data_IF_093110899005
#
_entry.id   IF_093110899005
#
_cell.length_a   1.000
_cell.length_b   1.000
_cell.length_c   1.000
_cell.angle_alpha   90.00
_cell.angle_beta   90.00
_cell.angle_gamma   90.00
#
_symmetry.space_group_name_H-M   'P 1'
#
loop_
_entity.id
_entity.type
_entity.pdbx_description
1 polymer ?
#
# COMPACT_ATOMS: atom_id res chain seq x y z
N UNK A 1 11.16 70.61 -30.76
CA UNK A 1 11.27 70.00 -31.78
C UNK A 1 11.44 68.47 -31.53
N UNK A 2 10.34 67.95 -32.39
CA UNK A 2 10.21 66.52 -32.45
C UNK A 2 11.33 66.13 -33.82
N UNK A 3 12.60 65.71 -33.61
CA UNK A 3 13.52 64.83 -34.59
C UNK A 3 12.15 64.27 -35.68
N UNK A 4 12.87 64.50 -36.97
CA UNK A 4 12.05 64.31 -38.24
C UNK A 4 12.48 62.61 -38.61
N UNK A 5 12.44 61.75 -37.92
CA UNK A 5 12.86 60.56 -38.63
C UNK A 5 12.56 60.46 -39.83
N UNK A 6 13.99 60.03 -40.45
CA UNK A 6 13.46 59.87 -41.86
C UNK A 6 13.43 58.36 -42.33
N UNK A 7 12.57 57.98 -43.71
CA UNK A 7 12.48 56.49 -43.79
C UNK A 7 13.17 56.64 -44.94
N UNK A 8 13.74 55.22 -45.03
CA UNK A 8 14.85 54.59 -45.39
C UNK A 8 14.53 53.65 -46.47
N UNK A 9 14.71 53.05 -47.33
CA UNK A 9 14.53 52.20 -48.13
C UNK A 9 15.18 50.68 -47.56
N UNK A 10 14.83 49.66 -47.15
CA UNK A 10 15.04 48.59 -46.36
C UNK A 10 14.55 48.34 -45.19
N UNK A 11 14.05 50.08 -44.66
CA UNK A 11 14.03 49.75 -43.60
C UNK A 11 12.09 48.99 -42.82
N UNK A 12 11.99 48.67 -41.99
CA UNK A 12 10.85 47.79 -41.53
C UNK A 12 9.94 48.49 -40.11
N UNK A 13 8.55 48.38 -41.00
CA UNK A 13 7.68 49.07 -39.85
C UNK A 13 6.58 48.35 -39.80
N UNK A 14 6.38 47.22 -38.71
CA UNK A 14 5.38 46.42 -38.25
C UNK A 14 5.41 45.29 -39.57
N UNK A 15 4.64 44.80 -40.30
CA UNK A 15 4.86 44.07 -41.57
C UNK A 15 5.19 44.64 -42.66
N UNK A 16 5.61 45.77 -42.70
CA UNK A 16 5.69 46.71 -43.76
C UNK A 16 7.68 46.31 -44.20
N UNK A 17 8.22 46.48 -45.18
CA UNK A 17 9.57 46.57 -45.37
C UNK A 17 9.24 47.70 -46.78
N UNK A 18 10.47 48.65 -46.79
CA UNK A 18 10.44 49.94 -47.78
C UNK A 18 10.89 49.55 -48.86
N UNK A 19 10.68 49.26 -50.11
CA UNK A 19 11.12 49.11 -51.55
C UNK A 19 11.02 50.34 -52.05
N UNK A 20 10.90 51.35 -52.14
CA UNK A 20 11.42 52.66 -52.99
C UNK A 20 11.21 53.77 -52.04
N UNK A 21 11.87 54.23 -51.90
CA UNK A 21 11.22 56.07 -51.67
C UNK A 21 10.55 56.44 -52.95
N UNK A 22 9.70 57.26 -52.79
CA UNK A 22 8.47 57.52 -53.77
C UNK A 22 8.62 59.48 -54.11
N UNK A 23 8.45 59.95 -52.87
CA UNK A 23 8.72 61.93 -52.79
C UNK A 23 8.72 61.56 -51.31
N UNK A 24 8.53 62.76 -51.02
CA UNK A 24 8.49 63.51 -49.68
C UNK A 24 7.80 63.22 -48.86
N UNK A 25 6.60 62.53 -49.31
CA UNK A 25 5.66 61.87 -48.34
C UNK A 25 4.92 60.73 -48.43
N UNK A 26 5.39 59.81 -49.54
CA UNK A 26 4.98 58.83 -49.43
C UNK A 26 6.35 57.04 -49.42
N UNK A 27 6.04 56.37 -49.36
CA UNK A 27 7.01 55.40 -49.51
C UNK A 27 6.64 54.17 -50.64
N UNK A 28 6.83 53.47 -50.45
CA UNK A 28 6.48 52.15 -51.83
C UNK A 28 7.64 50.90 -50.67
N UNK A 29 5.90 50.53 -50.04
CA UNK A 29 6.30 49.11 -49.42
C UNK A 29 5.58 47.79 -49.40
N UNK A 30 6.32 46.79 -49.34
CA UNK A 30 5.80 45.35 -49.25
C UNK A 30 5.43 44.74 -47.88
N UNK A 31 4.37 44.27 -47.79
CA UNK A 31 4.20 43.56 -46.83
C UNK A 31 4.66 42.27 -46.83
N UNK A 32 4.33 41.49 -45.38
CA UNK A 32 4.91 40.25 -45.28
C UNK A 32 3.87 39.10 -45.78
N UNK A 33 2.52 39.82 -46.39
CA UNK A 33 1.50 38.89 -47.04
C UNK A 33 2.16 38.95 -48.45
N UNK A 34 3.11 39.82 -49.06
CA UNK A 34 3.40 39.61 -50.17
C UNK A 34 3.02 41.08 -51.23
N UNK A 35 2.19 41.97 -50.86
CA UNK A 35 1.18 42.69 -51.44
C UNK A 35 2.48 43.88 -51.30
N UNK A 36 2.01 45.05 -53.08
CA UNK A 36 3.02 46.03 -52.28
C UNK A 36 1.76 47.40 -52.81
N UNK A 37 2.43 48.23 -51.71
CA UNK A 37 1.27 49.15 -52.05
C UNK A 37 2.29 50.61 -50.95
N UNK A 38 1.75 51.60 -51.94
CA UNK A 38 2.39 53.18 -51.10
C UNK A 38 1.77 53.74 -50.22
N UNK A 39 2.91 54.00 -49.14
CA UNK A 39 2.56 53.97 -47.86
C UNK A 39 2.63 55.32 -47.41
N UNK A 40 1.97 56.11 -46.96
CA UNK A 40 2.57 57.37 -46.38
C UNK A 40 3.87 57.82 -45.46
N UNK A 41 4.57 57.89 -45.20
CA UNK A 41 5.87 58.38 -44.31
C UNK A 41 5.77 58.18 -43.42
N UNK A 42 4.80 59.32 -43.04
CA UNK A 42 4.20 60.16 -41.92
C UNK A 42 3.20 58.63 -41.19
N UNK A 43 2.45 58.03 -41.39
CA UNK A 43 1.97 56.88 -40.88
C UNK A 43 2.90 55.53 -40.58
N UNK A 44 3.74 55.66 -41.65
CA UNK A 44 4.60 54.28 -40.74
C UNK A 44 5.55 54.76 -39.55
N UNK A 45 6.03 55.83 -39.51
CA UNK A 45 7.10 56.51 -38.60
C UNK A 45 5.97 56.73 -37.33
N UNK A 46 4.75 57.06 -37.24
CA UNK A 46 3.92 56.75 -36.18
C UNK A 46 3.10 55.79 -35.52
N UNK A 47 3.26 54.87 -36.67
CA UNK A 47 2.89 53.07 -36.17
C UNK A 47 1.17 53.22 -36.95
N UNK A 48 0.40 54.18 -37.37
CA UNK A 48 -0.75 54.33 -37.75
C UNK A 48 -1.13 53.11 -39.11
N UNK A 49 -0.12 52.73 -39.75
CA UNK A 49 -0.68 51.47 -40.70
C UNK A 49 0.81 50.76 -40.01
N UNK A 50 0.41 49.21 -39.74
CA UNK A 50 1.18 48.06 -39.65
C UNK A 50 1.14 46.89 -40.50
N UNK A 51 0.43 47.17 -41.45
CA UNK A 51 0.16 46.10 -42.52
C UNK A 51 -0.43 46.66 -43.91
N UNK A 52 -0.39 45.48 -44.94
CA UNK A 52 -1.57 45.74 -46.11
C UNK A 52 -2.69 45.86 -45.95
N UNK A 53 -3.38 45.67 -44.86
CA UNK A 53 -4.65 45.30 -44.87
C UNK A 53 -5.44 44.23 -45.16
N UNK A 54 -4.27 43.04 -45.82
CA UNK A 54 -4.49 41.74 -46.15
C UNK A 54 -5.41 40.76 -45.51
N UNK A 55 -5.48 41.24 -43.66
CA UNK A 55 -6.03 40.39 -42.89
C UNK A 55 -7.87 40.26 -43.34
N UNK A 56 -8.72 41.39 -44.22
CA UNK A 56 -9.41 41.27 -45.13
C UNK A 56 -9.57 40.02 -45.78
N UNK A 57 -8.56 39.68 -46.94
CA UNK A 57 -8.96 39.07 -47.97
C UNK A 57 -9.06 37.48 -47.51
N UNK A 58 -9.99 37.16 -48.54
CA UNK A 58 -10.46 35.35 -48.20
C UNK A 58 -9.07 34.31 -47.88
N UNK A 59 -9.53 33.15 -46.94
CA UNK A 59 -8.45 32.09 -47.21
C UNK A 59 -8.56 31.41 -48.25
N UNK A 60 -7.70 30.73 -49.62
CA UNK A 60 -8.63 29.73 -50.38
C UNK A 60 -8.66 28.30 -49.58
N UNK A 61 -9.91 27.51 -50.09
CA UNK A 61 -9.92 26.37 -49.74
C UNK A 61 -8.74 25.59 -50.46
N UNK A 62 -8.02 24.61 -49.95
CA UNK A 62 -7.04 23.86 -50.50
C UNK A 62 -5.93 24.39 -49.91
N UNK A 63 -5.27 25.24 -49.71
CA UNK A 63 -4.25 26.13 -49.16
C UNK A 63 -3.33 25.68 -48.41
N UNK A 64 -2.20 25.63 -48.31
CA UNK A 64 -1.71 24.96 -47.14
C UNK A 64 -0.75 26.10 -46.82
N UNK A 65 -0.61 26.11 -45.07
CA UNK A 65 -0.08 26.37 -44.36
C UNK A 65 0.84 25.94 -43.42
N UNK A 66 2.49 25.55 -43.32
CA UNK A 66 3.04 24.59 -43.12
C UNK A 66 2.63 23.11 -42.76
N UNK A 67 2.03 22.27 -41.75
CA UNK A 67 1.01 21.51 -42.33
C UNK A 67 0.02 21.24 -42.00
N UNK A 68 -0.85 22.14 -42.10
CA UNK A 68 -2.04 22.30 -42.22
C UNK A 68 -2.35 22.52 -43.79
N UNK A 69 -3.65 21.81 -44.10
CA UNK A 69 -5.01 22.33 -45.32
C UNK A 69 -5.60 22.52 -44.71
N UNK A 70 -6.09 24.13 -45.46
CA UNK A 70 -7.73 24.34 -45.61
C UNK A 70 -8.69 23.57 -45.61
N UNK A 71 -9.13 22.91 -44.91
CA UNK A 71 -10.67 22.16 -46.02
C UNK A 71 -11.99 22.82 -46.10
N UNK A 72 -12.24 23.96 -45.26
CA UNK A 72 -13.95 24.73 -45.01
C UNK A 72 -13.39 25.79 -44.32
N UNK A 73 -14.54 27.24 -44.82
CA UNK A 73 -14.67 28.16 -44.13
C UNK A 73 -15.50 27.81 -42.41
N UNK A 74 -15.15 28.17 -41.66
CA UNK A 74 -16.24 27.87 -40.56
C UNK A 74 -16.77 29.28 -40.28
N UNK A 75 -16.63 30.47 -39.77
CA UNK A 75 -16.80 31.72 -39.84
C UNK A 75 -15.85 32.95 -40.17
N UNK A 76 -16.04 34.29 -39.67
CA UNK A 76 -15.47 35.40 -40.50
C UNK A 76 -14.10 35.28 -40.16
N UNK A 77 -13.75 35.05 -38.77
CA UNK A 77 -12.22 34.78 -38.25
C UNK A 77 -11.56 33.41 -37.77
N UNK A 78 -12.08 31.81 -38.83
CA UNK A 78 -11.90 31.16 -38.37
C UNK A 78 -11.94 30.08 -39.67
N UNK A 79 -11.34 29.22 -39.95
CA UNK A 79 -11.01 27.58 -41.04
C UNK A 79 -10.87 26.34 -40.30
N UNK A 80 -11.92 25.44 -40.60
CA UNK A 80 -11.59 24.07 -40.85
C UNK A 80 -9.83 23.68 -41.44
N UNK A 81 -8.65 22.94 -40.93
CA UNK A 81 -7.36 22.95 -41.46
C UNK A 81 -7.70 21.40 -40.93
N UNK A 82 -6.86 20.53 -41.78
CA UNK A 82 -6.71 19.07 -41.31
C UNK A 82 -4.75 19.75 -41.69
N UNK A 83 -4.47 18.77 -40.33
CA UNK A 83 -3.37 18.46 -40.37
C UNK A 83 -2.40 17.34 -40.96
N UNK A 84 -1.65 17.45 -41.13
CA UNK A 84 -0.47 16.07 -41.83
C UNK A 84 -0.82 14.62 -41.38
N UNK A 85 -0.91 14.90 -40.56
CA UNK A 85 -1.71 13.68 -39.57
C UNK A 85 -2.91 13.39 -39.43
N UNK A 86 -4.12 13.77 -40.19
CA UNK A 86 -5.72 13.75 -40.06
C UNK A 86 -6.30 14.51 -38.84
N UNK A 87 -5.87 15.61 -37.92
CA UNK A 87 -5.97 15.70 -37.10
C UNK A 87 -6.85 16.83 -37.82
N UNK A 88 -8.48 17.44 -37.51
CA UNK A 88 -8.90 18.71 -38.21
C UNK A 88 -9.16 19.33 -36.99
N UNK A 89 -9.12 20.40 -37.05
CA UNK A 89 -9.08 21.86 -35.83
C UNK A 89 -9.88 23.23 -36.77
N UNK A 90 -10.51 23.68 -36.01
CA UNK A 90 -10.72 25.14 -36.45
C UNK A 90 -9.39 26.26 -36.02
N UNK A 91 -8.71 26.63 -37.03
CA UNK A 91 -7.65 27.45 -36.54
C UNK A 91 -7.85 29.16 -37.20
N UNK A 92 -7.34 29.92 -36.37
CA UNK A 92 -7.97 31.41 -36.77
C UNK A 92 -6.71 31.81 -38.15
N UNK A 93 -7.57 32.66 -38.89
CA UNK A 93 -7.33 33.01 -40.45
C UNK A 93 -5.70 33.81 -40.02
N UNK A 94 -5.50 34.22 -39.31
CA UNK A 94 -4.92 35.85 -38.20
C UNK A 94 -3.42 34.79 -37.86
N UNK A 95 -3.59 33.32 -37.20
CA UNK A 95 -2.81 32.45 -36.77
C UNK A 95 -2.06 31.95 -38.41
N UNK A 96 -2.68 31.33 -38.94
CA UNK A 96 -2.16 30.64 -40.03
C UNK A 96 -1.68 31.39 -40.82
N UNK A 97 -1.93 32.36 -41.33
CA UNK A 97 -1.17 33.90 -41.51
C UNK A 97 0.22 34.08 -41.14
N UNK A 98 0.29 34.80 -40.02
CA UNK A 98 1.23 34.76 -39.55
C UNK A 98 1.99 33.69 -38.95
N UNK A 99 2.15 32.37 -39.27
CA UNK A 99 2.70 31.18 -39.23
C UNK A 99 2.91 30.98 -38.00
N UNK A 100 1.86 31.47 -37.34
CA UNK A 100 2.07 31.05 -34.94
C UNK A 100 1.25 29.33 -35.22
N UNK A 101 0.32 29.14 -36.04
CA UNK A 101 -0.04 28.19 -36.17
C UNK A 101 0.38 27.12 -37.40
N UNK A 102 1.17 26.19 -37.47
CA UNK A 102 2.07 25.46 -38.17
C UNK A 102 1.35 23.71 -38.47
N UNK A 103 1.49 23.64 -37.32
CA UNK A 103 0.40 22.23 -37.26
C UNK A 103 -0.40 21.68 -35.65
N UNK A 104 -1.04 21.08 -35.69
CA UNK A 104 -2.38 20.43 -35.09
C UNK A 104 -1.85 20.51 -33.56
N UNK A 105 -0.79 20.64 -33.15
CA UNK A 105 -0.45 20.63 -31.67
C UNK A 105 -0.15 19.05 -31.21
N UNK A 106 -0.49 18.40 -31.48
CA UNK A 106 -0.51 16.75 -31.68
C UNK A 106 1.14 16.27 -32.27
N UNK A 107 0.77 16.89 -33.35
CA UNK A 107 2.20 16.67 -34.24
C UNK A 107 4.03 16.90 -33.95
N UNK A 108 3.08 18.60 -32.83
CA UNK A 108 4.60 19.03 -32.21
C UNK A 108 4.69 18.34 -30.72
N UNK A 109 3.89 18.18 -30.13
CA UNK A 109 3.74 17.21 -29.15
C UNK A 109 4.20 16.14 -28.87
N UNK A 110 3.93 15.54 -29.99
CA UNK A 110 4.30 13.82 -30.13
C UNK A 110 5.95 14.42 -30.73
N UNK A 111 6.78 15.13 -31.33
CA UNK A 111 7.78 15.23 -31.70
C UNK A 111 8.46 15.39 -30.60
N UNK A 112 8.08 16.56 -29.65
CA UNK A 112 8.73 17.05 -28.61
C UNK A 112 8.69 15.49 -27.40
N UNK A 113 7.91 15.09 -27.52
CA UNK A 113 7.64 13.42 -26.37
C UNK A 113 8.85 12.82 -26.97
N UNK A 114 9.52 12.33 -28.69
CA UNK A 114 9.97 11.41 -28.88
C UNK A 114 11.55 12.00 -28.69
N UNK A 115 12.04 13.27 -28.79
CA UNK A 115 12.86 13.79 -28.31
C UNK A 115 13.23 14.06 -26.86
N UNK A 116 12.24 14.12 -26.10
CA UNK A 116 12.66 13.71 -24.76
C UNK A 116 12.77 12.54 -24.22
N UNK A 117 11.99 11.43 -24.47
CA UNK A 117 12.29 10.14 -24.33
C UNK A 117 13.58 10.08 -24.67
N UNK A 118 14.41 9.83 -25.92
CA UNK A 118 15.67 9.88 -26.43
C UNK A 118 16.76 10.82 -25.65
N UNK A 119 16.44 11.86 -24.63
CA UNK A 119 17.23 13.01 -24.04
C UNK A 119 17.16 11.84 -22.40
N UNK A 120 16.03 12.13 -21.83
CA UNK A 120 15.75 11.59 -20.69
C UNK A 120 15.28 9.87 -19.82
N UNK A 121 15.03 9.33 -21.02
CA UNK A 121 15.02 7.76 -20.52
C UNK A 121 16.95 7.25 -20.04
N UNK A 122 16.85 6.51 -18.55
CA UNK A 122 17.55 6.23 -18.07
C UNK A 122 18.69 7.19 -17.34
N UNK A 123 18.38 8.58 -17.84
CA UNK A 123 18.77 9.34 -17.17
C UNK A 123 18.84 9.45 -15.14
N UNK A 124 19.76 9.77 -14.71
CA UNK A 124 19.42 9.74 -12.94
C UNK A 124 19.71 10.99 -12.46
N UNK A 125 18.39 11.25 -11.41
CA UNK A 125 18.87 12.61 -10.96
C UNK A 125 18.40 12.10 -9.19
N UNK A 126 19.53 12.61 -8.53
CA UNK A 126 19.64 11.48 -7.44
C UNK A 126 19.26 10.56 -7.51
N UNK A 127 18.25 9.75 -6.51
CA UNK A 127 17.99 8.29 -6.24
C UNK A 127 16.81 7.76 -7.03
N UNK A 128 16.34 9.06 -8.47
CA UNK A 128 15.66 8.84 -9.29
C UNK A 128 16.13 8.54 -10.61
N UNK A 129 15.86 7.08 -11.41
CA UNK A 129 16.14 6.53 -12.45
C UNK A 129 14.67 7.02 -13.22
N UNK A 130 14.99 8.10 -14.24
CA UNK A 130 13.85 8.24 -15.30
C UNK A 130 13.96 6.77 -16.12
N UNK A 131 12.39 6.04 -16.01
CA UNK A 131 12.17 4.79 -16.70
C UNK A 131 11.77 5.37 -18.30
N UNK A 132 10.52 6.13 -17.98
CA UNK A 132 9.77 6.48 -19.29
C UNK A 132 9.04 8.12 -19.16
N UNK A 133 8.86 8.62 -20.49
CA UNK A 133 8.09 10.17 -20.81
C UNK A 133 6.64 9.37 -20.51
N UNK A 134 5.85 9.97 -20.27
CA UNK A 134 4.40 10.14 -20.11
C UNK A 134 3.71 11.40 -20.70
N UNK A 135 4.38 12.40 -20.44
CA UNK A 135 4.06 13.39 -20.49
C UNK A 135 4.47 14.39 -21.34
N UNK A 136 4.93 15.92 -22.31
CA UNK A 136 5.92 16.57 -22.15
C UNK A 136 6.39 17.53 -21.37
N UNK A 137 5.62 16.98 -20.00
CA UNK A 137 6.26 17.96 -19.14
C UNK A 137 6.84 16.84 -17.73
N UNK A 138 5.73 15.24 -17.44
CA UNK A 138 6.13 14.00 -16.76
C UNK A 138 6.83 13.13 -17.10
N UNK A 139 7.74 12.68 -16.23
CA UNK A 139 8.81 11.69 -16.45
C UNK A 139 8.30 10.75 -15.65
N UNK A 140 8.65 9.44 -15.37
CA UNK A 140 7.86 7.91 -14.87
C UNK A 140 9.44 7.30 -14.61
N UNK A 141 9.50 7.55 -13.20
CA UNK A 141 10.59 7.32 -12.50
C UNK A 141 10.71 6.13 -11.71
N UNK A 142 11.80 5.57 -11.23
CA UNK A 142 12.20 4.72 -10.43
C UNK A 142 13.57 5.11 -9.54
N UNK A 143 13.13 4.64 -7.93
CA UNK A 143 13.75 5.51 -7.06
C UNK A 143 14.63 3.97 -6.66
N UNK A 144 15.91 4.54 -6.36
CA UNK A 144 16.58 3.40 -5.73
C UNK A 144 16.04 2.04 -4.47
N UNK A 145 15.13 2.72 -4.07
CA UNK A 145 14.01 2.25 -3.21
C UNK A 145 12.86 1.27 -3.93
N UNK A 146 12.63 1.06 -5.33
CA UNK A 146 12.03 0.72 -5.96
C UNK A 146 10.97 1.42 -6.28
N UNK A 147 10.55 2.07 -5.43
CA UNK A 147 9.35 2.83 -5.78
C UNK A 147 9.06 3.71 -7.49
N UNK A 148 7.89 3.79 -7.94
CA UNK A 148 7.66 4.20 -8.79
C UNK A 148 7.15 5.81 -8.43
N UNK A 149 6.96 6.24 -9.37
CA UNK A 149 6.36 7.71 -9.50
C UNK A 149 6.53 8.79 -10.90
N UNK A 150 5.12 9.45 -10.75
CA UNK A 150 5.29 10.45 -11.86
C UNK A 150 5.70 11.52 -11.26
N UNK A 151 6.69 12.71 -12.31
CA UNK A 151 7.47 13.34 -11.46
C UNK A 151 7.50 14.67 -12.44
N UNK A 152 7.33 15.65 -12.48
CA UNK A 152 7.50 16.65 -13.47
C UNK A 152 9.15 16.97 -13.58
N UNK A 153 9.69 16.96 -15.08
CA UNK A 153 11.15 17.13 -15.24
C UNK A 153 11.63 18.54 -15.00
N UNK A 154 10.73 19.29 -14.80
CA UNK A 154 11.18 20.67 -14.55
C UNK A 154 11.66 20.66 -12.93
N UNK A 155 10.77 19.64 -11.83
CA UNK A 155 11.06 19.78 -10.62
C UNK A 155 12.54 18.28 -10.76
N UNK A 156 12.60 17.33 -11.43
CA UNK A 156 14.03 16.86 -11.40
C UNK A 156 15.12 17.61 -11.58
N UNK A 157 14.92 18.96 -13.09
CA UNK A 157 15.88 20.04 -13.47
C UNK A 157 16.48 20.76 -12.31
N UNK A 158 14.95 21.13 -12.04
CA UNK A 158 15.33 22.09 -10.61
C UNK A 158 15.96 21.45 -8.95
N UNK A 159 16.38 20.03 -9.17
CA UNK A 159 16.70 19.54 -7.68
C UNK A 159 15.62 19.65 -7.01
N UNK A 160 14.37 19.84 -6.97
CA UNK A 160 13.43 20.07 -5.84
C UNK A 160 12.73 18.49 -5.52
N UNK A 161 12.71 17.45 -6.17
CA UNK A 161 13.04 15.73 -6.10
C UNK A 161 13.89 15.46 -6.15
N UNK A 162 14.66 15.18 -5.17
CA UNK A 162 15.80 14.09 -5.43
C UNK A 162 15.38 12.43 -4.95
N UNK A 163 14.84 12.06 -4.34
CA UNK A 163 14.17 10.98 -3.91
C UNK A 163 12.85 10.54 -3.42
N UNK A 164 12.54 9.02 -3.77
CA UNK A 164 11.18 9.13 -2.90
C UNK A 164 10.73 9.26 -1.56
N UNK A 165 11.70 9.92 -0.93
CA UNK A 165 11.87 10.10 0.32
C UNK A 165 12.60 9.09 1.52
N UNK A 166 13.18 7.66 0.60
CA UNK A 166 13.93 6.87 1.29
C UNK A 166 15.39 7.56 1.74
N UNK A 167 15.79 8.41 1.40
CA UNK A 167 16.97 8.55 2.33
C UNK A 167 16.90 8.83 3.04
N UNK A 168 15.70 9.55 3.64
CA UNK A 168 15.49 9.84 5.42
C UNK A 168 15.69 8.31 6.12
N UNK A 169 15.54 7.30 5.12
CA UNK A 169 15.56 5.64 6.09
C UNK A 169 17.01 4.91 5.71
N UNK A 170 17.82 5.46 5.21
CA UNK A 170 19.20 4.57 4.66
C UNK A 170 20.15 4.12 5.30
N UNK A 171 20.01 4.79 6.57
CA UNK A 171 21.12 4.19 7.58
C UNK A 171 19.89 3.71 8.70
N UNK A 172 18.72 3.28 8.40
CA UNK A 172 17.59 2.58 9.71
C UNK A 172 17.41 1.26 8.62
N UNK A 173 17.08 0.58 9.87
CA UNK A 173 16.71 -1.36 9.11
C UNK A 173 15.12 -0.68 8.57
N UNK A 174 14.82 -1.13 7.45
CA UNK A 174 13.40 -1.09 6.32
C UNK A 174 12.46 -1.34 7.42
N UNK A 175 12.83 -2.49 7.92
CA UNK A 175 11.18 -3.03 9.10
C UNK A 175 11.35 -2.00 9.93
N UNK A 176 12.33 -1.72 10.49
CA UNK A 176 11.93 -0.51 12.23
C UNK A 176 11.36 0.40 11.73
N UNK A 177 11.45 0.51 10.05
CA UNK A 177 11.28 2.39 9.43
C UNK A 177 10.09 2.24 9.32
N UNK A 178 8.71 1.18 8.75
CA UNK A 178 8.51 0.66 8.50
C UNK A 178 6.96 0.08 9.50
N UNK A 179 7.59 -0.09 10.54
CA UNK A 179 6.90 -0.40 11.49
C UNK A 179 6.76 0.90 12.29
N UNK A 180 7.67 1.68 12.89
CA UNK A 180 7.71 3.43 13.24
C UNK A 180 6.38 3.89 12.37
N UNK A 181 6.90 4.24 11.18
CA UNK A 181 5.72 4.88 10.21
C UNK A 181 4.22 4.71 10.32
N UNK A 182 3.99 3.33 10.30
CA UNK A 182 3.03 2.78 10.65
C UNK A 182 2.07 3.08 11.88
N UNK A 183 2.92 2.66 13.05
CA UNK A 183 2.43 3.52 14.53
C UNK A 183 2.59 4.86 14.66
N UNK A 184 3.21 5.52 13.91
CA UNK A 184 2.91 6.73 13.93
C UNK A 184 1.77 7.39 13.24
N UNK A 185 1.40 6.67 12.20
CA UNK A 185 0.31 6.79 11.25
C UNK A 185 -1.10 6.75 12.23
N UNK A 186 -1.12 5.48 13.11
CA UNK A 186 -1.72 5.21 14.18
C UNK A 186 -2.11 6.21 14.92
N UNK A 187 -0.98 6.38 15.65
CA UNK A 187 -1.46 7.55 16.69
C UNK A 187 -1.91 8.57 16.05
N UNK A 188 -1.86 8.96 14.78
CA UNK A 188 -2.12 10.40 14.32
C UNK A 188 -3.62 9.88 13.60
N UNK A 189 -4.28 9.27 13.52
CA UNK A 189 -5.81 8.86 12.95
C UNK A 189 -6.10 8.63 14.27
N UNK A 190 -6.28 8.36 15.72
CA UNK A 190 -6.29 8.06 16.57
C UNK A 190 -7.01 9.58 16.96
N UNK A 191 -5.87 10.10 16.99
CA UNK A 191 -5.57 11.95 17.88
C UNK A 191 -6.74 12.33 16.90
N UNK A 192 -7.07 12.23 15.44
CA UNK A 192 -7.49 13.15 14.24
C UNK A 192 -9.49 13.02 14.30
N UNK A 193 -9.28 11.99 14.71
CA UNK A 193 -10.41 10.94 15.16
C UNK A 193 -11.56 11.55 16.51
N UNK A 194 -10.46 11.77 17.22
CA UNK A 194 -10.58 12.75 18.40
C UNK A 194 -11.07 14.32 18.51
N UNK A 195 -11.01 14.40 17.40
CA UNK A 195 -10.76 16.16 16.98
C UNK A 195 -9.47 16.94 17.36
N UNK A 196 -8.49 16.33 17.36
CA UNK A 196 -6.91 16.13 18.53
C UNK A 196 -5.89 16.78 17.16
N UNK A 197 -4.71 17.67 17.75
CA UNK A 197 -3.37 17.28 16.81
C UNK A 197 -2.55 16.79 17.80
N UNK A 198 -1.24 15.97 17.52
CA UNK A 198 -0.20 15.40 18.11
C UNK A 198 0.44 17.29 19.25
N UNK A 199 0.85 17.84 18.49
CA UNK A 199 1.32 18.58 19.13
C UNK A 199 0.89 20.21 18.98
N UNK A 200 0.35 20.60 20.06
CA UNK A 200 -0.17 22.32 20.03
C UNK A 200 1.06 22.98 20.29
N UNK A 201 1.97 22.76 21.27
CA UNK A 201 3.11 23.81 21.73
C UNK A 201 4.55 23.10 20.24
N UNK A 202 5.24 23.76 20.48
CA UNK A 202 6.22 23.73 19.95
C UNK A 202 6.37 24.07 18.25
N UNK A 203 5.26 24.95 17.80
CA UNK A 203 5.13 25.18 16.33
C UNK A 203 6.62 26.31 15.93
N UNK A 204 6.84 25.64 14.65
CA UNK A 204 7.79 26.79 14.25
C UNK A 204 6.97 28.10 13.72
N UNK A 205 7.97 29.31 14.31
CA UNK A 205 7.69 30.91 14.09
C UNK A 205 7.79 30.68 12.28
N UNK A 206 6.70 31.61 11.83
CA UNK A 206 6.63 31.74 10.36
C UNK A 206 7.59 32.79 9.98
N UNK A 207 8.71 32.30 8.86
CA UNK A 207 9.75 33.40 8.56
C UNK A 207 9.15 34.95 8.49
N UNK A 208 7.94 34.65 8.28
CA UNK A 208 7.00 36.03 7.86
C UNK A 208 6.81 37.03 8.74
N UNK A 209 6.65 36.44 10.23
CA UNK A 209 6.25 36.95 11.25
C UNK A 209 7.37 38.57 11.82
N UNK A 210 6.73 39.37 11.76
CA UNK A 210 6.95 40.75 11.87
C UNK A 210 7.01 41.18 13.37
N UNK A 211 6.59 40.51 14.41
CA UNK A 211 6.70 40.62 15.74
C UNK A 211 7.35 39.02 16.61
N UNK A 212 7.82 38.41 15.67
CA UNK A 212 8.24 36.86 16.60
C UNK A 212 7.55 36.02 17.31
N UNK A 213 5.99 36.69 17.43
CA UNK A 213 5.25 35.71 18.52
C UNK A 213 4.35 34.95 17.50
N UNK A 214 3.70 34.15 17.48
CA UNK A 214 2.52 33.41 17.04
C UNK A 214 1.46 34.24 17.21
N UNK A 215 0.15 34.69 16.69
CA UNK A 215 -1.03 35.22 16.86
C UNK A 215 -0.65 36.56 17.50
N UNK A 216 0.27 37.16 17.23
CA UNK A 216 0.86 38.57 18.01
C UNK A 216 1.11 39.19 16.37
N UNK A 217 -0.19 40.33 16.18
CA UNK A 217 -0.05 41.02 15.11
C UNK A 217 0.61 42.31 15.32
N UNK A 218 0.87 43.30 15.12
CA UNK A 218 1.43 45.18 15.29
C UNK A 218 0.49 45.45 14.24
N UNK A 219 -0.80 46.69 15.03
CA UNK A 219 -1.40 47.25 14.99
C UNK A 219 -1.03 48.60 15.25
N UNK A 220 -1.62 49.46 13.94
CA UNK A 220 -1.44 51.03 13.80
C UNK A 220 -2.67 51.50 14.32
N UNK A 221 -2.82 51.95 15.67
CA UNK A 221 -4.14 53.03 15.58
C UNK A 221 -4.49 54.07 14.62
N UNK A 222 -5.81 54.53 14.93
CA UNK A 222 -6.40 55.70 13.85
C UNK A 222 -5.36 57.03 14.51
N UNK A 223 -4.81 57.21 15.87
CA UNK A 223 -4.04 58.33 16.51
C UNK A 223 -2.44 58.00 15.89
N UNK A 224 -2.31 56.72 15.50
CA UNK A 224 -0.56 56.54 14.76
C UNK A 224 -0.32 55.76 16.39
N UNK A 225 -0.32 55.56 17.14
CA UNK A 225 0.25 55.08 17.94
C UNK A 225 0.19 53.23 17.47
N UNK A 226 1.03 52.42 18.09
CA UNK A 226 1.54 51.06 17.87
C UNK A 226 0.82 50.57 18.82
N UNK A 227 0.16 49.85 18.54
CA UNK A 227 -0.90 48.48 19.46
C UNK A 227 -0.50 47.34 19.06
N UNK A 228 -0.33 45.96 19.90
CA UNK A 228 -0.30 44.64 18.91
C UNK A 228 -1.68 44.15 20.22
N UNK A 229 -1.92 43.09 18.51
CA UNK A 229 -3.17 43.14 18.61
C UNK A 229 -3.11 41.01 19.47
N UNK A 230 -3.49 41.11 20.37
CA UNK A 230 -3.32 39.18 20.32
C UNK A 230 -4.51 38.27 19.88
N UNK A 231 -4.51 37.06 19.45
CA UNK A 231 -5.69 35.93 19.21
C UNK A 231 -5.02 34.65 19.15
N UNK A 232 -5.73 33.50 19.54
CA UNK A 232 -5.57 32.34 19.23
C UNK A 232 -6.45 31.82 18.28
N UNK A 233 -6.10 30.97 17.58
CA UNK A 233 -6.99 29.82 16.78
C UNK A 233 -7.71 28.69 17.59
N UNK A 234 -9.09 28.56 17.78
CA UNK A 234 -9.21 27.79 18.67
C UNK A 234 -10.24 26.70 17.66
N UNK A 235 -10.71 25.40 17.14
CA UNK A 235 -11.61 24.70 16.71
C UNK A 235 -12.10 25.42 15.44
N UNK A 236 -11.03 25.79 14.66
CA UNK A 236 -10.99 27.15 13.19
C UNK A 236 -12.11 28.31 13.61
N UNK A 237 -11.98 28.53 15.28
CA UNK A 237 -12.40 29.68 15.59
C UNK A 237 -11.55 30.28 15.98
N UNK A 238 -11.60 32.09 15.80
CA UNK A 238 -10.30 33.22 16.01
C UNK A 238 -11.34 33.46 17.25
N UNK A 239 -10.33 33.50 18.35
CA UNK A 239 -11.21 34.17 19.59
C UNK A 239 -9.67 35.23 20.19
N UNK A 240 -10.06 36.17 19.81
CA UNK A 240 -9.46 37.68 20.36
C UNK A 240 -8.97 37.79 21.51
N UNK A 241 -7.67 37.90 22.12
CA UNK A 241 -7.67 38.06 23.27
C UNK A 241 -6.99 39.54 24.19
N UNK A 242 -7.04 40.47 22.87
CA UNK A 242 -7.14 41.66 23.30
C UNK A 242 -5.94 42.59 22.46
N UNK A 243 -6.28 43.70 22.47
CA UNK A 243 -5.32 44.46 22.09
C UNK A 243 -4.30 45.36 23.09
N UNK A 244 -3.01 45.14 23.27
CA UNK A 244 -2.13 45.43 24.38
C UNK A 244 -1.41 46.86 23.73
N UNK A 245 -0.58 48.01 24.82
CA UNK A 245 0.68 48.66 24.09
C UNK A 245 1.52 48.24 23.86
N UNK A 246 2.50 47.12 24.98
CA UNK A 246 3.69 46.90 24.56
C UNK A 246 3.31 44.77 23.75
N UNK A 247 4.58 44.87 23.21
CA UNK A 247 4.52 42.87 22.59
C UNK A 247 4.68 42.13 23.84
N UNK A 248 5.38 42.83 24.44
CA UNK A 248 5.43 41.75 26.01
C UNK A 248 3.99 41.16 26.37
N UNK A 249 2.85 41.96 26.63
CA UNK A 249 1.73 41.80 27.20
C UNK A 249 0.68 41.35 26.58
N UNK A 250 1.23 41.35 24.76
CA UNK A 250 0.47 41.23 23.85
C UNK A 250 0.47 38.97 24.14
N UNK A 251 2.20 39.10 23.78
CA UNK A 251 2.65 37.67 24.16
C UNK A 251 2.73 36.90 25.66
N UNK A 252 2.20 37.69 26.67
CA UNK A 252 1.87 37.00 27.76
C UNK A 252 0.02 36.64 28.01
N UNK A 253 -0.51 37.41 27.44
CA UNK A 253 -2.06 37.13 26.98
C UNK A 253 -1.87 36.14 25.74
N UNK A 254 -1.07 36.04 25.21
CA UNK A 254 -1.06 34.70 23.85
C UNK A 254 -0.81 33.42 24.95
N UNK A 255 0.52 33.81 25.75
CA UNK A 255 0.74 32.52 26.04
C UNK A 255 -0.10 31.64 27.52
N UNK A 256 -0.93 33.03 28.12
CA UNK A 256 -2.12 32.34 28.97
C UNK A 256 -2.83 31.77 28.31
N UNK A 257 -3.05 32.21 27.11
CA UNK A 257 -4.52 31.46 26.07
C UNK A 257 -4.06 30.47 25.86
N UNK A 258 -2.88 29.64 25.39
CA UNK A 258 -2.54 28.86 24.89
C UNK A 258 -2.34 27.66 25.89
N UNK A 259 -1.83 27.73 27.12
CA UNK A 259 -2.52 27.27 28.74
C UNK A 259 -3.65 26.90 28.69
N UNK A 260 -4.62 27.90 28.79
CA UNK A 260 -6.04 27.45 29.00
C UNK A 260 -6.33 26.51 27.39
N UNK A 261 -6.16 26.67 26.67
CA UNK A 261 -7.04 26.29 25.15
C UNK A 261 -6.12 25.03 25.10
N UNK A 262 -5.30 25.06 24.74
CA UNK A 262 -3.92 23.91 24.07
C UNK A 262 -3.49 22.80 25.20
N UNK A 263 -2.99 23.41 26.32
CA UNK A 263 -2.69 22.28 27.58
C UNK A 263 -3.73 21.37 27.67
N UNK A 264 -5.15 21.37 28.06
CA UNK A 264 -5.61 20.12 27.99
C UNK A 264 -6.08 19.36 27.02
N UNK A 265 -5.83 19.59 25.94
CA UNK A 265 -5.86 19.20 24.69
C UNK A 265 -4.47 18.32 24.16
N UNK A 266 -2.98 19.05 24.29
CA UNK A 266 -2.04 18.38 24.53
C UNK A 266 -2.28 17.51 25.26
N UNK A 267 -2.62 17.34 26.46
CA UNK A 267 -2.90 16.22 27.34
C UNK A 267 -3.27 15.29 27.18
N UNK A 268 -4.76 15.37 26.74
CA UNK A 268 -5.64 14.43 25.59
C UNK A 268 -5.10 13.46 24.71
N UNK A 269 -3.83 14.39 23.65
CA UNK A 269 -3.76 13.72 22.77
C UNK A 269 -2.39 12.73 23.18
N UNK A 270 -1.73 13.23 24.24
CA UNK A 270 -0.48 12.04 25.09
C UNK A 270 -0.86 11.05 25.46
N UNK A 271 -1.98 11.26 26.03
CA UNK A 271 -2.90 10.29 26.71
C UNK A 271 -3.00 9.30 25.82
N UNK A 272 -3.60 9.51 24.61
CA UNK A 272 -4.08 8.38 23.20
C UNK A 272 -3.01 8.03 22.83
N UNK A 273 -1.75 8.72 23.00
CA UNK A 273 -0.48 8.13 22.43
C UNK A 273 0.02 6.93 23.24
N UNK A 274 0.09 7.62 24.75
CA UNK A 274 0.69 6.88 25.53
C UNK A 274 -0.13 5.40 25.90
N UNK A 275 -1.29 5.45 25.40
CA UNK A 275 -2.34 4.25 25.44
C UNK A 275 -2.05 3.16 24.17
N UNK A 276 -2.30 3.75 23.21
CA UNK A 276 -1.22 2.93 22.00
C UNK A 276 0.08 2.49 21.95
N UNK A 277 0.92 3.26 22.55
CA UNK A 277 1.56 2.59 22.70
C UNK A 277 2.25 1.39 23.49
N UNK A 278 1.17 2.10 25.04
CA UNK A 278 0.94 -0.08 25.36
C UNK A 278 0.47 -0.51 25.34
N UNK A 279 -0.66 -0.48 24.55
CA UNK A 279 -0.86 -1.95 23.63
C UNK A 279 -0.09 -2.03 22.51
N UNK A 280 0.24 -1.44 22.07
CA UNK A 280 1.37 -2.23 21.25
C UNK A 280 2.91 -3.10 22.02
N UNK A 281 2.85 -2.03 22.79
CA UNK A 281 4.08 -3.06 23.79
C UNK A 281 3.56 -4.45 24.24
N UNK A 282 2.27 -4.50 25.01
CA UNK A 282 1.83 -5.22 25.12
C UNK A 282 1.60 -6.48 23.87
N UNK A 283 1.17 -6.34 22.88
CA UNK A 283 0.93 -6.94 21.94
C UNK A 283 2.33 -7.40 21.39
N UNK A 284 3.55 -6.81 21.12
CA UNK A 284 4.98 -7.26 21.21
C UNK A 284 5.11 -8.21 21.86
N UNK A 285 5.23 -7.66 23.21
CA UNK A 285 5.35 -8.55 24.56
C UNK A 285 4.91 -10.25 24.47
N UNK A 286 3.57 -10.30 23.68
CA UNK A 286 2.29 -11.05 24.01
C UNK A 286 2.85 -12.10 22.84
N UNK A 287 3.51 -11.77 21.81
CA UNK A 287 4.19 -12.62 20.82
C UNK A 287 5.37 -13.13 20.69
N UNK A 288 6.23 -12.45 21.54
CA UNK A 288 7.21 -12.62 22.11
C UNK A 288 7.35 -13.90 23.36
N UNK A 289 6.26 -13.84 24.01
CA UNK A 289 5.83 -14.74 24.79
C UNK A 289 5.67 -16.00 23.36
N UNK A 290 4.44 -15.84 23.27
CA UNK A 290 4.04 -17.00 22.33
C UNK A 290 5.28 -17.37 21.52
N UNK A 291 6.34 -16.81 20.99
CA UNK A 291 7.17 -17.43 20.40
C UNK A 291 8.40 -17.97 21.30
N UNK A 292 8.39 -17.62 22.13
CA UNK A 292 9.69 -18.03 22.98
C UNK A 292 9.12 -19.03 23.81
N UNK A 293 7.33 -19.62 23.59
CA UNK A 293 7.33 -20.67 24.41
C UNK A 293 7.91 -22.00 23.24
N UNK A 294 8.11 -22.64 23.81
CA UNK A 294 9.53 -23.56 22.66
C UNK A 294 8.41 -24.44 21.71
N UNK A 295 8.12 -24.33 20.75
CA UNK A 295 7.69 -25.36 20.01
C UNK A 295 7.60 -26.39 20.60
N UNK A 296 7.07 -26.89 21.66
CA UNK A 296 6.87 -28.80 22.03
C UNK A 296 6.24 -28.76 20.37
N UNK A 297 7.28 -29.88 19.97
CA UNK A 297 7.48 -30.53 18.56
C UNK A 297 6.56 -31.91 18.93
N UNK A 298 5.56 -31.65 19.84
CA UNK A 298 4.52 -32.94 20.03
C UNK A 298 4.27 -33.39 18.36
N UNK A 299 4.92 -34.20 17.34
CA UNK A 299 4.78 -34.09 15.99
C UNK A 299 5.01 -32.75 15.12
N UNK A 300 6.32 -32.72 15.24
CA UNK A 300 6.64 -32.05 13.55
C UNK A 300 5.70 -32.98 12.84
N UNK A 301 4.79 -32.14 12.12
CA UNK A 301 3.91 -32.79 10.87
C UNK A 301 4.96 -32.96 10.04
N UNK A 302 5.94 -34.21 9.62
CA UNK A 302 6.75 -34.05 8.23
C UNK A 302 6.35 -32.89 7.31
N UNK A 303 7.26 -32.26 6.34
CA UNK A 303 6.81 -31.65 5.46
C UNK A 303 5.74 -32.43 4.86
N UNK A 304 4.88 -31.70 4.04
CA UNK A 304 3.63 -32.50 3.08
C UNK A 304 4.33 -32.48 1.61
N UNK A 305 5.84 -33.51 1.77
CA UNK A 305 6.19 -33.12 0.54
C UNK A 305 7.06 -34.41 0.74
N UNK A 306 7.03 -35.74 1.39
CA UNK A 306 7.55 -37.06 1.13
C UNK A 306 6.08 -37.42 0.44
N UNK A 307 6.36 -36.99 -1.07
CA UNK A 307 5.56 -38.43 -2.07
C UNK A 307 5.72 -39.46 -1.72
N UNK A 308 4.38 -39.88 -1.56
CA UNK A 308 4.96 -41.60 -0.86
C UNK A 308 5.18 -42.87 -1.75
N UNK A 309 5.73 -41.85 -3.15
CA UNK A 309 5.97 -42.47 -4.39
C UNK A 309 7.21 -43.27 -4.23
N UNK A 310 7.17 -44.47 -3.89
CA UNK A 310 8.33 -45.56 -3.68
C UNK A 310 8.96 -46.86 -4.87
N UNK A 311 9.86 -46.65 -5.19
CA UNK A 311 9.69 -47.79 -6.19
C UNK A 311 9.09 -49.16 -5.60
N UNK A 312 7.93 -49.45 -7.00
CA UNK A 312 7.86 -50.43 -6.62
C UNK A 312 7.74 -51.82 -8.08
N UNK A 313 7.60 -52.90 -7.54
CA UNK A 313 7.21 -53.67 -8.58
C UNK A 313 5.98 -54.40 -9.52
N UNK A 314 5.52 -53.65 -10.73
CA UNK A 314 4.37 -54.58 -10.91
C UNK A 314 4.63 -55.80 -11.26
N UNK A 315 3.18 -55.88 -10.57
CA UNK A 315 2.46 -57.44 -10.41
C UNK A 315 2.09 -58.20 -11.76
N UNK A 316 2.25 -57.72 -12.89
CA UNK A 316 1.70 -57.87 -14.17
C UNK A 316 2.85 -58.22 -15.27
N UNK A 317 3.94 -57.26 -15.20
CA UNK A 317 4.99 -57.03 -16.10
C UNK A 317 6.53 -57.46 -15.51
N UNK A 318 6.52 -56.94 -13.96
CA UNK A 318 7.50 -57.37 -12.73
C UNK A 318 8.36 -55.97 -13.26
N UNK A 319 8.46 -54.86 -14.02
CA UNK A 319 8.60 -53.88 -14.16
C UNK A 319 8.91 -53.02 -12.46
N UNK A 320 10.09 -52.58 -12.39
CA UNK A 320 9.79 -51.16 -11.46
C UNK A 320 9.93 -50.15 -11.73
N UNK A 321 8.99 -49.25 -10.80
CA UNK A 321 8.09 -48.34 -10.94
C UNK A 321 7.66 -47.25 -9.92
N UNK A 322 7.71 -45.97 -9.82
CA UNK A 322 7.31 -44.81 -8.84
C UNK A 322 5.87 -45.27 -8.55
N UNK A 323 5.56 -45.06 -7.34
CA UNK A 323 4.01 -45.86 -7.23
C UNK A 323 3.74 -45.22 -5.62
N UNK A 324 2.50 -44.88 -5.26
CA UNK A 324 2.06 -44.40 -3.91
C UNK A 324 1.64 -45.80 -3.41
N UNK A 325 1.59 -46.02 -1.71
CA UNK A 325 1.64 -46.90 -1.41
C UNK A 325 0.68 -48.12 -1.75
N UNK A 326 -0.82 -48.18 -2.51
CA UNK A 326 -1.53 -49.07 -3.17
C UNK A 326 -1.32 -49.54 -4.31
N UNK A 327 -0.30 -48.99 -5.38
CA UNK A 327 -0.24 -48.74 -6.44
C UNK A 327 0.63 -50.11 -7.06
N UNK A 328 -0.33 -51.09 -7.37
CA UNK A 328 -0.16 -52.38 -7.99
C UNK A 328 0.35 -52.35 -9.70
N UNK A 329 -0.03 -51.61 -10.17
CA UNK A 329 0.46 -51.83 -11.93
C UNK A 329 1.58 -50.49 -12.04
N UNK A 330 2.40 -50.91 -13.23
CA UNK A 330 3.19 -49.75 -14.08
C UNK A 330 1.81 -48.87 -14.68
N UNK A 331 2.00 -47.58 -14.96
CA UNK A 331 1.29 -46.95 -15.93
C UNK A 331 1.19 -47.74 -17.01
N UNK A 332 1.72 -48.14 -18.03
CA UNK A 332 1.01 -49.09 -18.84
C UNK A 332 0.45 -50.14 -18.66
N UNK A 333 0.53 -50.79 -17.73
CA UNK A 333 -0.05 -51.74 -17.41
C UNK A 333 -1.61 -51.75 -16.40
N UNK A 334 -1.50 -50.21 -15.63
CA UNK A 334 -2.50 -50.07 -15.52
C UNK A 334 -3.63 -49.47 -16.83
N UNK A 335 -3.03 -49.19 -17.75
CA UNK A 335 -3.44 -48.55 -19.15
C UNK A 335 -4.55 -49.95 -19.80
N UNK A 336 -4.03 -51.29 -19.91
CA UNK A 336 -4.24 -52.24 -19.99
C UNK A 336 -5.35 -52.50 -19.73
N UNK A 337 -5.33 -53.09 -18.33
CA UNK A 337 -5.98 -53.23 -17.69
C UNK A 337 -7.62 -52.36 -17.36
N UNK A 338 -7.06 -51.31 -16.96
CA UNK A 338 -8.38 -50.05 -17.02
C UNK A 338 -9.34 -50.49 -18.42
N UNK A 339 -8.90 -50.30 -19.71
CA UNK A 339 -9.21 -50.40 -21.32
C UNK A 339 -9.80 -52.02 -20.76
N UNK A 340 -9.12 -53.07 -20.60
CA UNK A 340 -10.06 -54.48 -20.44
C UNK A 340 -11.25 -53.93 -19.62
N UNK A 341 -11.24 -53.49 -18.42
CA UNK A 341 -12.62 -53.34 -17.64
C UNK A 341 -13.55 -52.26 -18.24
N UNK A 342 -12.98 -51.63 -18.73
CA UNK A 342 -14.11 -50.57 -19.45
C UNK A 342 -14.65 -51.28 -20.42
N UNK A 343 -14.19 -52.30 -21.48
CA UNK A 343 -14.78 -52.79 -22.31
C UNK A 343 -15.68 -54.25 -21.41
N UNK A 344 -15.67 -54.52 -20.87
CA UNK A 344 -15.96 -55.28 -19.97
C UNK A 344 -17.46 -54.76 -19.20
N UNK A 345 -17.25 -53.55 -18.65
CA UNK A 345 -18.05 -52.42 -18.06
C UNK A 345 -19.08 -52.28 -19.48
N UNK A 346 -18.76 -51.89 -20.52
CA UNK A 346 -19.80 -51.78 -21.65
C UNK A 346 -20.08 -53.13 -22.48
N UNK A 347 -20.03 -53.97 -21.77
CA UNK A 347 -20.64 -55.28 -22.72
C UNK A 347 -21.28 -55.91 -21.35
N UNK A 348 -21.20 -55.68 -20.17
CA UNK A 348 -22.04 -56.05 -18.54
C UNK A 348 -23.04 -55.24 -18.57
N UNK A 349 -22.80 -54.15 -18.96
CA UNK A 349 -23.75 -52.82 -18.50
C UNK A 349 -24.15 -52.19 -16.98
N UNK A 350 -24.38 -51.00 -17.34
CA UNK A 350 -24.63 -50.77 -15.80
C UNK A 350 -25.68 -51.25 -14.85
N UNK A 351 -25.38 -52.21 -14.16
CA UNK A 351 -26.58 -52.55 -13.24
C UNK A 351 -27.09 -51.63 -12.54
N UNK A 352 -26.61 -50.46 -12.03
CA UNK A 352 -27.28 -49.73 -11.79
C UNK A 352 -27.42 -47.76 -11.98
N UNK A 353 -28.41 -47.48 -13.06
CA UNK A 353 -28.17 -46.59 -13.81
C UNK A 353 -27.99 -45.30 -12.85
N UNK A 354 -27.17 -44.17 -12.79
CA UNK A 354 -27.59 -43.22 -12.50
C UNK A 354 -28.85 -42.32 -12.94
N UNK A 355 -29.56 -41.53 -11.86
CA UNK A 355 -31.35 -41.39 -12.05
C UNK A 355 -32.01 -42.74 -11.64
N UNK A 356 -31.79 -43.72 -11.27
CA UNK A 356 -32.92 -44.68 -11.15
C UNK A 356 -33.28 -44.57 -9.61
N UNK A 357 -34.12 -45.08 -9.03
CA UNK A 357 -34.52 -45.30 -7.54
C UNK A 357 -34.28 -46.57 -7.08
N UNK A 358 -33.00 -46.64 -6.10
CA UNK A 358 -32.71 -47.77 -4.82
C UNK A 358 -33.07 -47.24 -3.48
N UNK A 359 -33.16 -48.37 -2.72
CA UNK A 359 -32.87 -48.34 -1.72
C UNK A 359 -32.04 -48.59 -0.67
N UNK A 360 -32.60 -47.06 0.52
CA UNK A 360 -31.41 -47.12 1.53
C UNK A 360 -30.77 -48.43 2.77
N UNK A 361 -29.59 -48.34 2.49
CA UNK A 361 -29.13 -49.62 3.31
C UNK A 361 -29.69 -49.59 4.98
N UNK A 362 -30.23 -47.57 5.12
CA UNK A 362 -30.02 -47.57 6.79
C UNK A 362 -31.48 -47.70 7.43
N UNK A 363 -32.06 -46.99 6.33
CA UNK A 363 -33.81 -46.32 6.98
C UNK A 363 -34.58 -47.18 5.66
N UNK A 364 -33.85 -47.99 4.60
CA UNK A 364 -34.68 -48.51 3.96
C UNK A 364 -35.28 -47.52 2.94
N UNK A 365 -35.85 -46.29 2.53
CA UNK A 365 -36.14 -45.29 2.20
C UNK A 365 -36.13 -45.33 0.92
N UNK A 366 -36.43 -45.70 -0.28
CA UNK A 366 -36.25 -44.74 -1.72
C UNK A 366 -35.12 -43.71 -1.69
N UNK A 367 -34.31 -43.81 -2.95
CA UNK A 367 -33.70 -42.40 -3.11
C UNK A 367 -33.18 -42.85 -4.85
N UNK A 368 -32.93 -41.38 -5.22
CA UNK A 368 -32.75 -41.17 -6.77
C UNK A 368 -31.59 -41.54 -6.90
N UNK A 369 -30.54 -42.18 -7.00
CA UNK A 369 -28.95 -42.76 -7.42
C UNK A 369 -28.11 -41.72 -8.39
N UNK A 370 -27.72 -40.41 -7.46
CA UNK A 370 -26.88 -39.86 -7.94
C UNK A 370 -25.26 -40.20 -8.23
N UNK A 371 -24.68 -41.12 -7.65
CA UNK A 371 -23.20 -42.15 -7.67
C UNK A 371 -23.51 -43.57 -7.55
N UNK A 372 -22.74 -44.72 -8.38
CA UNK A 372 -22.72 -45.80 -8.22
C UNK A 372 -22.56 -46.28 -7.42
N UNK A 373 -21.48 -45.40 -6.37
CA UNK A 373 -21.11 -45.88 -5.14
C UNK A 373 -21.85 -45.58 -4.12
N UNK A 374 -23.20 -44.94 -4.10
CA UNK A 374 -23.93 -44.21 -2.76
C UNK A 374 -24.56 -45.56 -2.61
N UNK A 375 -25.02 -45.78 -0.87
CA UNK A 375 -25.23 -46.75 -0.68
C UNK A 375 -26.27 -45.89 0.81
N UNK A 376 -26.56 -44.83 0.95
CA UNK A 376 -27.11 -44.38 1.79
C UNK A 376 -27.98 -42.89 0.92
N UNK A 377 -28.97 -43.08 0.95
CA UNK A 377 -30.01 -41.47 1.08
C UNK A 377 -29.33 -40.32 1.82
N UNK A 378 -29.30 -39.04 1.30
CA UNK A 378 -28.88 -37.97 1.30
C UNK A 378 -28.87 -37.65 2.53
N UNK A 379 -30.03 -37.56 3.70
CA UNK A 379 -30.05 -37.73 5.09
C UNK A 379 -29.21 -38.78 6.07
N UNK A 380 -29.13 -39.79 5.42
CA UNK A 380 -28.48 -41.12 6.38
C UNK A 380 -27.11 -40.70 5.72
N UNK A 381 -26.84 -40.23 4.76
CA UNK A 381 -25.12 -40.65 4.10
C UNK A 381 -24.29 -39.71 5.14
N UNK A 382 -24.54 -38.73 5.23
CA UNK A 382 -23.36 -38.49 6.20
C UNK A 382 -23.21 -39.11 7.58
N UNK A 383 -24.12 -39.49 8.30
CA UNK A 383 -23.93 -40.01 9.60
C UNK A 383 -23.61 -41.46 9.51
N UNK A 384 -23.86 -42.18 8.38
CA UNK A 384 -23.38 -43.83 8.32
C UNK A 384 -22.21 -43.68 7.61
N UNK A 385 -21.49 -42.77 6.53
CA UNK A 385 -20.46 -42.70 6.41
C UNK A 385 -18.94 -42.32 7.42
N UNK A 386 -19.62 -41.45 8.19
CA UNK A 386 -18.72 -41.06 9.63
C UNK A 386 -18.97 -42.41 10.65
N UNK A 387 -19.77 -43.70 10.58
CA UNK A 387 -20.06 -44.21 11.68
C UNK A 387 -18.92 -45.62 11.04
N UNK A 388 -19.29 -45.97 9.93
CA UNK A 388 -18.29 -46.67 9.06
C UNK A 388 -16.48 -45.84 9.14
N UNK A 389 -16.27 -44.73 8.69
CA UNK A 389 -14.96 -44.34 9.02
C UNK A 389 -14.48 -44.73 10.20
N UNK A 390 -15.71 -44.16 11.62
CA UNK A 390 -14.85 -44.93 12.89
C UNK A 390 -14.23 -45.69 12.90
N UNK A 391 -15.00 -46.68 12.58
CA UNK A 391 -15.20 -48.37 12.64
C UNK A 391 -13.77 -48.94 12.05
N UNK A 392 -13.71 -48.44 10.45
CA UNK A 392 -12.52 -48.59 10.05
C UNK A 392 -11.34 -47.83 10.32
N UNK A 393 -11.18 -46.70 11.53
CA UNK A 393 -10.24 -46.20 11.75
C UNK A 393 -9.84 -46.94 13.27
N UNK A 394 -10.81 -47.50 13.82
CA UNK A 394 -10.57 -47.95 14.84
C UNK A 394 -9.94 -49.63 14.31
N UNK A 395 -10.23 -49.80 13.40
CA UNK A 395 -9.42 -51.72 12.90
C UNK A 395 -8.38 -51.42 12.35
N UNK A 396 -8.07 -50.15 12.10
CA UNK A 396 -6.54 -49.63 11.61
C UNK A 396 -5.51 -49.15 13.04
N UNK A 397 -6.17 -48.56 13.59
CA UNK A 397 -5.31 -48.25 14.84
C UNK A 397 -4.85 -49.27 15.65
N UNK A 398 -5.80 -50.60 15.70
CA UNK A 398 -5.79 -51.77 16.32
C UNK A 398 -4.44 -52.59 15.91
N UNK A 399 -4.65 -52.69 14.06
CA UNK A 399 -3.38 -53.18 13.54
C UNK A 399 -2.49 -52.56 14.03
N UNK A 400 -2.43 -51.10 13.51
CA UNK A 400 -0.62 -50.89 13.68
C UNK A 400 -0.02 -50.55 15.09
N UNK A 401 -1.10 -50.89 15.94
CA UNK A 401 -0.24 -51.06 17.62
C UNK A 401 -0.20 -52.63 17.67
N UNK A 402 -1.03 -53.36 16.79
CA UNK A 402 -0.33 -54.62 17.19
C UNK A 402 0.75 -55.41 16.37
N UNK A 403 0.81 -54.70 14.86
CA UNK A 403 2.55 -54.51 14.06
C UNK A 403 3.73 -53.73 14.73
N UNK A 404 3.70 -52.78 15.94
CA UNK A 404 4.68 -52.26 16.21
C UNK A 404 4.39 -52.09 17.71
N UNK A 405 4.65 -52.88 18.76
CA UNK A 405 4.31 -52.73 20.23
C UNK A 405 5.44 -52.01 20.66
N UNK A 406 6.77 -52.03 20.67
CA UNK A 406 7.64 -51.63 20.54
C UNK A 406 7.69 -49.45 20.21
N UNK A 407 6.88 -49.33 19.60
CA UNK A 407 6.48 -47.64 19.28
C UNK A 407 5.77 -47.25 20.45
N UNK A 408 4.73 -48.40 20.93
CA UNK A 408 3.83 -48.23 21.78
C UNK A 408 4.28 -47.80 23.09
N UNK A 409 5.00 -49.05 23.21
CA UNK A 409 6.24 -48.45 24.70
C UNK A 409 6.55 -46.95 24.62
N UNK A 410 7.51 -46.65 23.27
CA UNK A 410 8.41 -45.44 22.95
C UNK A 410 7.21 -44.62 23.64
N UNK A 411 6.28 -44.39 22.74
CA UNK A 411 5.07 -43.23 23.09
C UNK A 411 4.84 -42.91 24.52
N UNK A 412 3.99 -43.97 24.58
CA UNK A 412 4.40 -44.22 26.84
C UNK A 412 5.17 -43.56 27.50
N UNK A 413 6.69 -43.91 27.06
CA UNK A 413 7.99 -43.37 28.09
C UNK A 413 7.84 -42.13 27.49
N UNK A 414 7.45 -41.42 26.19
CA UNK A 414 7.95 -39.86 25.89
C UNK A 414 6.44 -38.82 26.54
N UNK A 415 5.27 -39.49 26.56
CA UNK A 415 4.30 -38.80 27.13
C UNK A 415 4.77 -38.34 29.08
N UNK A 416 5.80 -39.01 29.69
CA UNK A 416 5.66 -38.83 31.11
C UNK A 416 7.53 -39.00 30.73
N UNK A 417 8.27 -37.74 30.87
CA UNK A 417 9.62 -37.81 31.34
C UNK A 417 9.58 -38.03 32.58
N UNK A 418 11.39 -38.18 33.17
CA UNK A 418 11.30 -38.36 34.27
C UNK A 418 11.65 -37.34 35.05
N UNK A 419 10.65 -36.99 36.18
CA UNK A 419 10.86 -36.21 36.79
C UNK A 419 11.40 -36.10 38.15
N UNK A 420 11.84 -35.08 38.70
CA UNK A 420 12.24 -35.33 40.29
C UNK A 420 11.39 -35.01 41.05
N UNK A 421 11.48 -35.61 41.95
CA UNK A 421 10.16 -35.96 43.47
C UNK A 421 10.35 -34.56 43.99
N UNK A 422 9.24 -34.07 44.50
CA UNK A 422 9.12 -32.94 45.17
C UNK A 422 9.76 -32.79 46.52
N UNK A 423 9.46 -34.27 46.64
CA UNK A 423 9.92 -34.46 48.56
C UNK A 423 11.45 -34.76 48.40
N UNK A 424 11.93 -35.91 47.54
CA UNK A 424 13.37 -36.83 48.15
C UNK A 424 14.04 -36.16 46.85
N UNK A 425 14.03 -35.52 45.83
CA UNK A 425 14.65 -35.45 44.78
C UNK A 425 15.14 -36.34 43.60
N UNK A 426 14.75 -37.31 43.93
CA UNK A 426 14.56 -38.77 43.37
C UNK A 426 13.98 -38.43 41.64
N UNK A 427 14.71 -38.85 40.35
CA UNK A 427 14.03 -39.23 39.55
C UNK A 427 12.83 -40.05 39.47
N UNK A 428 11.99 -39.98 39.05
CA UNK A 428 10.85 -40.98 38.69
C UNK A 428 9.77 -40.78 37.48
N UNK A 429 9.42 -41.99 36.80
CA UNK A 429 8.25 -41.70 35.57
C UNK A 429 7.43 -41.63 35.92
N UNK A 430 6.31 -40.63 35.78
CA UNK A 430 5.04 -40.23 36.84
C UNK A 430 4.11 -41.11 35.85
N UNK A 431 2.98 -42.23 36.52
CA UNK A 431 2.10 -42.98 35.94
C UNK A 431 1.07 -42.26 35.23
N UNK A 432 0.92 -40.93 36.28
CA UNK A 432 -0.14 -39.81 35.13
C UNK A 432 0.81 -38.52 35.62
N UNK A 433 0.02 -37.16 34.47
CA UNK A 433 0.51 -35.95 34.45
C UNK A 433 0.30 -35.23 35.45
N UNK A 434 -0.20 -35.70 36.79
CA UNK A 434 -0.31 -34.62 38.01
C UNK A 434 0.30 -35.22 38.82
N UNK A 435 1.22 -36.28 39.17
CA UNK A 435 1.93 -37.47 40.03
C UNK A 435 3.40 -36.45 40.00
N UNK A 436 3.62 -35.98 41.78
CA UNK A 436 4.62 -34.76 42.05
C UNK A 436 5.61 -35.62 42.17
N UNK A 437 5.29 -36.67 42.74
CA UNK A 437 5.93 -37.61 43.82
C UNK A 437 6.86 -39.17 43.75
N UNK A 438 7.68 -39.51 43.83
CA UNK A 438 8.01 -40.96 43.39
C UNK A 438 7.55 -41.81 43.63
N UNK A 439 6.93 -42.02 45.04
CA UNK A 439 6.07 -42.93 46.00
C UNK A 439 5.18 -42.47 46.79
N UNK A 440 4.12 -43.78 47.36
CA UNK A 440 3.14 -43.00 48.17
C UNK A 440 3.53 -42.63 49.56
N UNK A 441 4.37 -43.22 49.98
CA UNK A 441 5.19 -42.21 51.09
C UNK A 441 5.62 -40.82 51.10
N UNK A 442 6.29 -40.40 49.32
CA UNK A 442 6.32 -39.14 49.71
C UNK A 442 5.26 -37.90 48.83
N UNK A 443 4.20 -38.82 48.67
CA UNK A 443 2.89 -37.80 48.22
C UNK A 443 2.16 -37.76 49.28
N UNK A 444 2.37 -38.39 50.66
CA UNK A 444 1.86 -38.25 51.84
C UNK A 444 2.81 -36.85 52.46
N UNK A 445 3.47 -37.34 52.32
CA UNK A 445 4.39 -36.05 52.88
C UNK A 445 4.06 -34.38 52.68
N UNK A 446 4.07 -34.78 50.90
CA UNK A 446 3.73 -33.70 50.12
C UNK A 446 1.92 -33.42 50.40
N UNK A 447 1.21 -34.16 50.69
CA UNK A 447 -0.38 -33.76 51.13
C UNK A 447 0.16 -32.66 52.74
N UNK A 448 0.74 -33.25 53.68
CA UNK A 448 0.68 -32.93 55.15
C UNK A 448 1.35 -31.38 54.94
N UNK A 449 2.60 -31.52 54.10
CA UNK A 449 2.86 -29.78 53.74
C UNK A 449 1.82 -28.84 53.15
N UNK A 450 1.39 -29.30 52.44
CA UNK A 450 0.61 -28.09 51.18
C UNK A 450 -0.92 -28.28 52.41
N UNK A 451 -1.12 -28.70 53.59
CA UNK A 451 -2.14 -28.94 54.49
C UNK A 451 -1.82 -27.44 55.67
N UNK A 452 -0.55 -27.84 56.02
CA UNK A 452 0.37 -27.14 56.47
C UNK A 452 0.50 -25.42 56.08
N UNK A 453 0.74 -25.64 55.01
CA UNK A 453 1.14 -24.25 54.92
C UNK A 453 -0.20 -23.71 54.50
N UNK A 454 -1.17 -24.37 53.95
CA UNK A 454 -3.35 -23.54 53.35
C UNK A 454 -3.32 -22.91 55.02
N UNK A 455 -3.35 -23.93 56.01
CA UNK A 455 -3.68 -23.30 57.92
C UNK A 455 -2.54 -21.75 57.97
N UNK A 456 -1.04 -21.62 57.33
CA UNK A 456 -0.52 -20.62 57.69
C UNK A 456 -1.04 -19.78 57.17
N UNK A 457 -1.39 -20.03 55.55
CA UNK A 457 -1.91 -19.04 54.41
C UNK A 457 -3.10 -18.28 54.95
N UNK A 458 -3.99 -19.09 55.86
CA UNK A 458 -4.96 -18.55 56.36
C UNK A 458 -5.22 -18.07 57.73
N UNK A 459 -4.18 -17.94 58.67
CA UNK A 459 -3.81 -17.70 59.63
C UNK A 459 -2.98 -16.30 59.33
N UNK A 460 -2.20 -16.36 58.88
CA UNK A 460 -1.52 -15.12 58.12
C UNK A 460 -2.48 -14.19 57.66
N UNK A 461 -3.60 -14.52 57.12
CA UNK A 461 -4.68 -13.64 56.64
C UNK A 461 -5.59 -12.92 58.23
N UNK A 462 -5.58 -13.52 58.87
CA UNK A 462 -6.45 -13.35 60.45
C UNK A 462 -5.59 -12.38 60.97
N UNK A 463 -3.98 -11.98 61.25
CA UNK A 463 -2.91 -11.66 61.65
C UNK A 463 -2.10 -11.77 62.91
N UNK A 464 -2.52 -13.22 62.76
CA UNK A 464 -1.63 -14.09 63.50
C UNK A 464 -0.25 -14.45 62.78
N UNK A 465 0.91 -14.29 63.94
CA UNK A 465 2.27 -14.30 63.11
C UNK A 465 3.13 -15.58 63.35
N UNK A 466 2.93 -16.45 63.07
CA UNK A 466 3.47 -17.91 63.33
C UNK A 466 4.88 -18.48 62.33
N UNK A 467 5.99 -19.09 62.69
CA UNK A 467 6.61 -19.30 61.62
C UNK A 467 5.97 -20.71 60.34
N UNK A 468 6.54 -19.95 58.84
CA UNK A 468 6.11 -19.90 57.85
C UNK A 468 6.62 -22.40 57.92
N UNK A 469 5.49 -23.17 57.45
CA UNK A 469 6.12 -24.53 57.30
C UNK A 469 7.11 -24.33 56.01
N UNK A 470 8.15 -25.01 56.16
CA UNK A 470 9.15 -25.25 55.29
C UNK A 470 8.96 -26.84 54.98
N UNK A 471 9.48 -26.88 53.53
CA UNK A 471 9.64 -28.85 53.14
C UNK A 471 10.76 -29.24 54.30
N UNK A 472 11.60 -28.87 54.57
CA UNK A 472 12.89 -29.71 55.12
C UNK A 472 12.29 -30.23 57.21
N UNK A 473 11.00 -29.31 57.25
CA UNK A 473 10.34 -29.91 58.54
C UNK A 473 9.64 -31.33 58.10
N UNK A 474 9.57 -31.40 57.26
CA UNK A 474 8.51 -32.52 56.82
C UNK A 474 9.07 -33.65 56.41
N UNK A 475 10.24 -33.19 55.88
CA UNK A 475 11.52 -34.45 56.05
C UNK A 475 11.94 -35.01 57.25
N UNK A 476 12.27 -34.28 58.66
CA UNK A 476 12.27 -35.12 59.63
C UNK A 476 11.68 -35.80 60.28
N UNK A 477 10.82 -36.01 60.14
CA UNK A 477 9.78 -37.14 60.61
C UNK A 477 9.49 -38.24 59.59
#
# INVERSE_FOLDING_TARGET
MRERKTVSVGDIYGEWTVIKDLNKEKALCRCTCGNIKEVSKYNLVQGHTKSCGCYGKAIKIGAQYGEWTVIAPIDEFKVLCRCSCGTERPVFKMTLRSGRSKSCGKCRAARKLAELKKEFIGAKFGYWTIIDIVDTLSALCECVCGTRRVIRIAALKAGRTLSCGCKRTENRDPATVADSLEIGQIIKDAAHNEGLTLTYFRKNINKNSSTGVTGVCRSIKKDGKVAYRAYITVNRKQIGLGEYDTLQEAASARKYAEDKYFKPRQERADKIKADILKEIREQKAEKELQAAIPKIENNARRPRTITNMAERTCTVCGIKFLGGPSAKYCPECRLKIRRERDREQKRRGTRRPIGSIDVCAACGKEYIVESGKQKYCPECAAEEIKKKDRERGKEYAAEQRAKNPDKVREWKRRKYYDTKCIICGKAFTPTNARRKTCSDECQQMWRRYRTALAKWKYDAKRGERYNMPTLENFKKI
#
